data_IF_042780052550
#
_entry.id   IF_042780052550
#
_cell.length_a   1.000
_cell.length_b   1.000
_cell.length_c   1.000
_cell.angle_alpha   90.00
_cell.angle_beta   90.00
_cell.angle_gamma   90.00
#
_symmetry.space_group_name_H-M   'P 1'
#
loop_
_entity.id
_entity.type
_entity.pdbx_description
1 polymer ?
#
# COMPACT_ATOMS: atom_id res chain seq x y z
N UNK A 1 -12.78 -7.52 9.60
CA UNK A 1 -11.45 -7.89 9.05
C UNK A 1 -11.83 -8.59 8.26
N UNK A 2 -11.58 -8.29 6.88
CA UNK A 2 -11.07 -9.42 5.51
C UNK A 2 -10.78 -10.42 6.02
N UNK A 3 -10.86 -11.93 5.87
CA UNK A 3 -9.70 -12.69 6.30
C UNK A 3 -9.22 -12.79 4.58
N UNK A 4 -7.66 -13.04 4.54
CA UNK A 4 -7.15 -13.03 3.55
C UNK A 4 -7.38 -14.70 3.24
N UNK A 5 -7.76 -15.25 2.31
CA UNK A 5 -7.55 -16.57 1.56
C UNK A 5 -6.08 -17.57 1.49
N UNK A 6 -6.02 -18.42 2.14
CA UNK A 6 -4.90 -19.19 2.01
C UNK A 6 -4.54 -19.12 0.41
N UNK A 7 -4.95 -19.53 -0.26
CA UNK A 7 -5.17 -19.62 -2.10
C UNK A 7 -4.59 -18.17 -2.29
N UNK A 8 -4.76 -17.25 -1.93
CA UNK A 8 -4.19 -15.57 -2.32
C UNK A 8 -2.53 -15.44 -1.72
N UNK A 9 -2.42 -16.21 -0.28
CA UNK A 9 -1.26 -16.14 -0.02
C UNK A 9 -0.54 -17.61 -0.70
N UNK A 10 -0.67 -18.08 -0.83
CA UNK A 10 -0.05 -19.19 -1.85
C UNK A 10 0.67 -18.53 -2.88
N UNK A 11 -0.98 -18.04 -3.78
CA UNK A 11 -0.95 -17.32 -5.13
C UNK A 11 0.40 -16.31 -5.18
N UNK A 12 0.69 -15.67 -3.76
CA UNK A 12 1.53 -14.82 -4.06
C UNK A 12 3.05 -14.93 -3.23
N UNK A 13 3.06 -16.36 -3.16
CA UNK A 13 4.26 -16.87 -2.01
C UNK A 13 4.39 -15.54 -0.89
N UNK A 14 3.40 -15.80 0.01
CA UNK A 14 3.44 -14.68 0.95
C UNK A 14 3.85 -15.58 2.43
N UNK A 15 4.93 -16.20 2.92
CA UNK A 15 5.22 -16.70 3.81
C UNK A 15 6.21 -16.01 5.26
N UNK A 16 6.46 -16.48 6.04
CA UNK A 16 7.54 -15.68 6.75
C UNK A 16 8.39 -15.79 6.23
N UNK A 17 8.91 -16.71 5.58
CA UNK A 17 10.56 -16.66 5.17
C UNK A 17 10.68 -16.11 4.07
N UNK A 18 9.72 -16.13 3.04
CA UNK A 18 9.60 -15.32 1.97
C UNK A 18 9.56 -13.78 1.80
N UNK A 19 8.93 -13.68 3.78
CA UNK A 19 8.97 -12.11 3.65
C UNK A 19 9.78 -11.77 4.39
N UNK A 20 10.75 -11.91 5.13
CA UNK A 20 12.14 -11.76 5.61
C UNK A 20 12.77 -11.86 4.50
N UNK A 21 12.51 -12.34 3.37
CA UNK A 21 13.80 -12.75 2.02
C UNK A 21 13.39 -11.42 1.52
N UNK A 22 12.34 -10.56 1.16
CA UNK A 22 12.07 -9.56 0.77
C UNK A 22 12.68 -8.35 1.53
N UNK A 23 12.36 -8.25 3.10
CA UNK A 23 12.83 -7.23 3.52
C UNK A 23 14.05 -7.50 4.18
N UNK A 24 14.99 -8.41 3.68
CA UNK A 24 16.82 -8.41 3.13
C UNK A 24 17.25 -7.68 1.93
N UNK A 25 16.29 -8.31 0.81
CA UNK A 25 16.41 -7.93 -0.58
C UNK A 25 16.27 -6.10 -0.59
N UNK A 26 15.35 -5.88 -0.09
CA UNK A 26 15.32 -4.27 0.01
C UNK A 26 16.13 -3.59 0.87
N UNK A 27 16.87 -4.46 1.82
CA UNK A 27 17.81 -3.70 2.18
C UNK A 27 17.76 -3.27 4.11
N UNK A 28 16.39 -3.54 4.48
CA UNK A 28 15.17 -3.36 5.64
C UNK A 28 16.46 -3.84 6.75
N UNK A 29 17.10 -3.08 7.39
CA UNK A 29 17.86 -3.64 9.09
C UNK A 29 17.50 -3.54 9.86
N UNK A 30 17.91 -3.77 10.84
CA UNK A 30 17.61 -3.38 12.45
C UNK A 30 17.81 -2.12 12.40
N UNK A 31 18.78 -2.28 12.21
CA UNK A 31 19.63 0.05 12.32
C UNK A 31 18.30 0.75 11.94
N UNK A 32 17.90 0.51 10.56
CA UNK A 32 16.93 0.79 10.07
C UNK A 32 15.27 1.20 10.75
N UNK A 33 15.14 -0.22 11.50
CA UNK A 33 14.05 0.16 12.37
C UNK A 33 14.67 0.58 13.22
N UNK A 34 15.49 0.30 14.04
CA UNK A 34 15.63 1.58 15.40
C UNK A 34 15.62 2.77 14.96
N UNK A 35 16.18 3.47 13.55
CA UNK A 35 15.69 4.62 13.17
C UNK A 35 14.48 5.32 13.36
N UNK A 36 13.45 4.45 13.00
CA UNK A 36 12.23 4.59 12.58
C UNK A 36 11.79 4.84 13.91
N UNK A 37 11.83 3.76 14.39
CA UNK A 37 11.19 3.74 15.86
C UNK A 37 11.63 5.04 17.06
N UNK A 38 13.12 5.42 16.51
CA UNK A 38 13.55 6.58 17.31
C UNK A 38 12.66 8.00 17.13
N UNK A 39 11.86 8.21 16.14
CA UNK A 39 11.00 9.56 15.55
C UNK A 39 9.68 8.51 15.55
N UNK A 40 9.16 7.46 16.10
CA UNK A 40 8.08 7.04 16.32
C UNK A 40 7.24 8.24 16.87
N UNK A 41 7.47 8.79 18.03
CA UNK A 41 6.37 9.21 18.78
C UNK A 41 6.42 10.39 18.34
N UNK A 42 7.95 11.33 17.89
CA UNK A 42 8.14 12.90 17.37
C UNK A 42 7.33 12.71 16.65
N UNK A 43 7.16 11.93 15.02
CA UNK A 43 6.16 12.03 14.24
C UNK A 43 4.68 12.26 14.75
N UNK A 44 4.32 11.90 15.17
CA UNK A 44 3.05 11.42 15.46
C UNK A 44 2.19 12.97 16.13
N UNK A 45 2.97 13.86 16.61
CA UNK A 45 2.53 15.17 16.74
C UNK A 45 2.25 15.95 15.27
N UNK A 46 2.78 15.35 13.92
CA UNK A 46 2.47 15.68 12.91
C UNK A 46 1.45 14.85 11.95
N UNK A 47 0.93 13.88 12.89
CA UNK A 47 -0.28 13.01 12.17
C UNK A 47 -1.40 13.69 11.27
N UNK A 48 -1.74 14.88 11.71
CA UNK A 48 -2.64 16.07 11.14
C UNK A 48 -2.74 16.32 10.53
N UNK A 49 -1.31 17.20 10.35
CA UNK A 49 -1.00 17.64 9.40
C UNK A 49 -0.43 17.13 8.08
N UNK A 50 0.01 15.75 8.13
CA UNK A 50 0.44 14.87 7.00
C UNK A 50 -1.15 14.39 6.60
N UNK A 51 -1.95 13.87 7.35
CA UNK A 51 -2.95 13.25 6.52
C UNK A 51 -3.89 14.37 6.21
N UNK A 52 -4.52 15.41 6.80
CA UNK A 52 -4.79 16.79 5.88
C UNK A 52 -4.15 16.65 5.02
N UNK A 53 -2.83 17.49 4.82
CA UNK A 53 -2.47 17.68 3.49
C UNK A 53 -2.04 16.59 2.38
N UNK A 54 -1.98 15.23 2.87
CA UNK A 54 -1.68 14.29 1.91
C UNK A 54 -3.50 14.14 1.21
N UNK A 55 -4.68 14.05 1.96
CA UNK A 55 -6.01 14.00 1.34
C UNK A 55 -6.43 15.42 0.33
N UNK A 56 -5.50 16.38 0.84
CA UNK A 56 -5.38 18.29 0.05
C UNK A 56 -5.01 17.38 -1.36
N UNK A 57 -3.92 17.14 -1.07
CA UNK A 57 -3.13 16.68 -2.63
C UNK A 57 -4.17 15.93 -3.30
N UNK A 58 -4.69 15.06 -3.02
CA UNK A 58 -5.28 13.74 -3.47
C UNK A 58 -6.54 14.04 -3.81
N UNK A 59 -7.22 15.15 -3.35
CA UNK A 59 -8.55 15.58 -3.68
C UNK A 59 -8.69 16.82 -4.85
N UNK A 60 -6.87 17.44 -5.07
CA UNK A 60 -6.98 18.44 -6.40
C UNK A 60 -6.69 17.59 -7.97
N UNK A 61 -6.98 15.90 -7.78
CA UNK A 61 -7.56 15.24 -9.04
C UNK A 61 -8.55 15.05 -8.98
N UNK A 62 -9.32 15.10 -10.07
CA UNK A 62 -10.30 14.34 -10.28
C UNK A 62 -10.82 13.06 -10.05
N UNK A 63 -10.28 12.57 -10.88
CA UNK A 63 -10.33 10.82 -10.87
C UNK A 63 -10.47 10.05 -9.44
N UNK A 64 -9.67 11.12 -8.27
CA UNK A 64 -9.40 10.80 -6.86
C UNK A 64 -10.69 11.12 -6.85
N UNK A 65 -11.64 12.07 -7.02
CA UNK A 65 -12.84 13.18 -6.40
C UNK A 65 -13.91 12.48 -6.59
N UNK A 66 -13.82 11.35 -7.66
CA UNK A 66 -14.85 10.52 -8.03
C UNK A 66 -15.15 9.36 -7.08
N UNK A 67 -13.57 9.21 -6.86
CA UNK A 67 -13.43 7.65 -5.99
C UNK A 67 -14.30 8.25 -4.48
N UNK A 68 -13.18 9.29 -3.89
CA UNK A 68 -13.44 9.52 -2.93
C UNK A 68 -14.65 10.42 -2.71
N UNK A 69 -15.72 10.75 -3.24
CA UNK A 69 -17.06 11.87 -3.13
C UNK A 69 -17.58 11.72 -1.95
N UNK A 70 -17.62 10.97 -0.57
CA UNK A 70 -18.47 11.16 -0.23
C UNK A 70 -17.64 11.43 1.58
N UNK A 71 -18.04 12.45 1.95
CA UNK A 71 -17.47 13.20 2.91
C UNK A 71 -17.31 12.06 4.11
N UNK A 72 -18.06 11.01 4.44
CA UNK A 72 -18.45 10.12 5.37
C UNK A 72 -17.07 8.74 5.22
N UNK A 73 -16.86 8.60 3.70
CA UNK A 73 -15.87 8.38 3.68
C UNK A 73 -14.21 8.51 3.48
N UNK A 74 -14.26 9.62 2.60
CA UNK A 74 -12.95 10.71 3.16
C UNK A 74 -13.21 10.61 4.82
N UNK A 75 -13.54 10.87 5.86
CA UNK A 75 -13.12 10.89 7.42
C UNK A 75 -13.22 9.64 7.71
N UNK A 76 -13.77 8.42 7.31
CA UNK A 76 -13.54 7.01 8.00
C UNK A 76 -11.57 6.71 7.21
N UNK A 77 -11.58 7.03 6.11
CA UNK A 77 -10.11 6.61 5.27
C UNK A 77 -8.90 7.49 6.03
N UNK A 78 -9.27 8.98 6.33
CA UNK A 78 -8.27 10.07 7.09
C UNK A 78 -7.87 8.75 8.47
N UNK A 79 -9.26 8.48 9.06
CA UNK A 79 -8.62 7.34 10.37
C UNK A 79 -7.53 6.18 10.05
N UNK A 80 -7.91 5.59 8.86
CA UNK A 80 -6.91 4.38 8.27
C UNK A 80 -5.67 5.15 7.94
N UNK A 81 -5.83 5.90 7.17
CA UNK A 81 -4.41 6.90 6.95
C UNK A 81 -3.63 7.37 8.27
N UNK A 82 -3.98 7.62 9.46
CA UNK A 82 -3.32 7.91 10.61
C UNK A 82 -2.96 6.76 11.30
N UNK A 83 -3.61 5.62 11.47
CA UNK A 83 -3.55 4.49 11.82
C UNK A 83 -2.07 3.52 10.87
N UNK A 84 -2.31 4.20 9.32
CA UNK A 84 -1.26 3.63 8.42
C UNK A 84 0.44 4.44 8.81
N UNK A 85 0.03 5.74 8.81
CA UNK A 85 1.48 6.28 9.72
C UNK A 85 2.27 6.52 10.73
N UNK A 86 0.65 5.38 11.66
CA UNK A 86 1.53 5.36 12.88
C UNK A 86 2.21 3.94 12.92
N UNK A 87 1.43 2.61 11.90
CA UNK A 87 2.32 1.25 11.73
C UNK A 87 3.76 2.04 10.97
N UNK A 88 3.74 2.78 9.87
CA UNK A 88 4.92 2.60 9.37
C UNK A 88 6.02 3.13 10.16
N UNK A 89 5.99 3.58 11.03
CA UNK A 89 7.38 4.22 12.00
C UNK A 89 7.54 3.12 13.68
N UNK A 90 6.63 2.32 13.60
CA UNK A 90 6.20 1.56 15.00
C UNK A 90 7.52 0.59 14.90
N UNK A 91 8.38 -0.10 14.09
CA UNK A 91 9.19 -0.85 14.01
C UNK A 91 8.51 -2.53 13.99
N UNK A 92 6.99 -2.73 13.67
CA UNK A 92 6.69 -3.75 14.04
C UNK A 92 6.19 -4.64 12.29
N UNK A 93 7.35 -5.28 11.81
CA UNK A 93 7.03 -5.64 10.11
C UNK A 93 7.28 -7.07 10.04
N UNK A 94 6.17 -7.60 10.69
CA UNK A 94 5.91 -8.79 10.55
C UNK A 94 4.79 -9.55 9.30
N UNK A 95 4.61 -10.50 9.69
CA UNK A 95 3.74 -11.30 8.62
C UNK A 95 2.51 -10.95 8.52
N UNK A 96 1.84 -9.98 10.08
CA UNK A 96 0.63 -9.55 10.10
C UNK A 96 0.70 -8.52 9.27
N UNK A 97 1.65 -7.55 9.52
CA UNK A 97 1.88 -6.06 8.80
C UNK A 97 1.80 -6.56 7.42
N UNK A 98 2.66 -7.97 6.62
CA UNK A 98 2.41 -8.14 5.25
C UNK A 98 1.11 -8.55 4.65
N UNK A 99 0.43 -9.24 5.27
CA UNK A 99 -1.01 -9.29 5.08
C UNK A 99 -1.63 -8.30 4.97
N UNK A 100 -1.73 -7.40 6.15
CA UNK A 100 -2.21 -5.88 5.85
C UNK A 100 -1.92 -5.12 4.36
N UNK A 101 -0.88 -5.44 4.57
CA UNK A 101 -0.49 -4.35 3.07
C UNK A 101 -0.97 -4.67 1.68
N UNK A 102 -1.05 -6.39 2.08
CA UNK A 102 -2.04 -7.08 0.38
C UNK A 102 -3.23 -6.60 0.94
N UNK A 103 -4.31 -6.76 1.70
CA UNK A 103 -5.39 -6.90 1.78
C UNK A 103 -5.83 -5.28 1.22
N UNK A 104 -4.80 -3.99 1.71
CA UNK A 104 -4.56 -2.67 0.97
C UNK A 104 -4.85 -2.63 -0.49
N UNK A 105 -3.81 -3.29 -1.16
CA UNK A 105 -4.01 -3.47 -2.48
C UNK A 105 -4.94 -3.93 -3.05
N UNK A 106 -5.38 -5.28 -2.79
CA UNK A 106 -6.99 -5.67 -3.28
C UNK A 106 -8.31 -4.71 -2.67
N UNK A 107 -8.03 -3.73 -1.67
CA UNK A 107 -8.99 -2.84 -1.21
C UNK A 107 -9.13 -1.56 -2.53
N UNK A 108 -8.01 -1.18 -2.93
CA UNK A 108 -7.48 -0.14 -4.11
C UNK A 108 -8.18 -0.66 -5.38
N UNK A 109 -7.91 -1.76 -5.64
CA UNK A 109 -7.88 -2.73 -7.04
C UNK A 109 -9.39 -3.02 -6.99
N UNK A 110 -10.15 -2.81 -6.09
CA UNK A 110 -11.75 -3.55 -6.04
C UNK A 110 -12.09 -2.42 -6.69
N UNK A 111 -11.61 -1.22 -5.84
CA UNK A 111 -12.19 0.52 -6.33
C UNK A 111 -12.43 0.91 -7.55
N UNK A 112 -11.25 0.33 -8.46
CA UNK A 112 -10.68 0.48 -9.77
C UNK A 112 -9.82 1.78 -9.35
N UNK A 113 -8.97 1.32 -8.80
CA UNK A 113 -8.08 2.77 -8.41
C UNK A 113 -6.76 1.63 -8.88
N UNK A 114 -6.11 2.44 -9.91
CA UNK A 114 -4.77 1.70 -10.89
C UNK A 114 -3.50 1.73 -9.88
N UNK A 115 -2.32 1.23 -10.32
CA UNK A 115 -1.42 0.88 -9.90
C UNK A 115 -0.63 2.45 -9.76
N UNK A 116 -0.77 2.90 -11.22
CA UNK A 116 -0.06 4.07 -11.27
C UNK A 116 -0.32 4.94 -9.88
N UNK A 117 -1.91 5.27 -10.40
CA UNK A 117 -2.53 6.28 -8.66
C UNK A 117 -1.61 5.68 -7.43
N UNK A 118 -2.21 4.34 -7.20
CA UNK A 118 -1.37 3.74 -5.88
C UNK A 118 -0.09 3.91 -5.45
N UNK A 119 0.61 4.07 -6.46
CA UNK A 119 2.03 4.27 -6.66
C UNK A 119 2.43 5.80 -6.15
N UNK A 120 1.74 6.71 -7.10
CA UNK A 120 2.05 8.05 -7.69
C UNK A 120 1.24 8.92 -5.78
N UNK A 121 0.81 8.33 -5.26
CA UNK A 121 0.36 8.93 -4.00
C UNK A 121 1.31 8.70 -3.09
N UNK A 122 2.00 7.64 -2.94
CA UNK A 122 3.24 7.42 -1.87
C UNK A 122 4.47 8.12 -2.34
N UNK A 123 4.56 9.33 -3.65
CA UNK A 123 5.26 9.85 -3.51
C UNK A 123 4.92 11.43 -2.97
N UNK A 124 3.81 11.72 -3.17
CA UNK A 124 2.91 12.53 -2.24
C UNK A 124 3.12 12.54 -1.30
N UNK A 125 2.80 11.61 0.10
CA UNK A 125 2.83 11.06 0.96
C UNK A 125 4.11 10.76 1.56
N UNK A 126 5.28 10.36 0.76
CA UNK A 126 6.56 10.70 1.55
C UNK A 126 6.93 11.93 1.81
N UNK A 127 6.75 12.63 0.29
CA UNK A 127 7.11 13.87 0.40
C UNK A 127 6.45 15.00 1.66
N UNK A 128 5.63 14.45 2.32
CA UNK A 128 5.28 15.33 3.24
C UNK A 128 5.84 14.38 4.55
N UNK A 129 6.17 13.51 4.68
CA UNK A 129 6.69 12.29 5.93
C UNK A 129 8.28 13.06 5.59
N UNK A 130 9.17 13.64 4.33
CA UNK A 130 10.49 13.70 4.60
C UNK A 130 10.85 15.24 5.10
N UNK A 131 9.46 15.94 4.27
CA UNK A 131 9.14 17.36 5.29
C UNK A 131 9.47 17.24 6.65
N UNK A 132 8.42 16.66 7.03
CA UNK A 132 8.07 16.64 8.64
C UNK A 132 9.03 15.88 9.35
N UNK A 133 10.17 14.63 9.07
CA UNK A 133 11.44 14.48 9.60
C UNK A 133 12.62 15.54 9.47
N UNK A 134 12.24 16.64 8.24
CA UNK A 134 13.86 16.92 8.55
C UNK A 134 13.36 18.66 9.28
N UNK A 135 12.15 18.91 9.60
CA UNK A 135 11.63 19.98 10.91
C UNK A 135 11.91 19.08 12.27
N UNK A 136 11.85 17.74 12.44
CA UNK A 136 12.30 17.41 13.95
C UNK A 136 14.05 17.49 13.90
N UNK A 137 14.05 17.08 12.83
CA UNK A 137 16.02 17.08 12.47
C UNK A 137 16.54 18.34 12.26
N UNK A 138 15.70 19.75 12.44
CA UNK A 138 16.15 20.97 12.23
C UNK A 138 17.67 21.20 12.75
N UNK A 139 17.88 20.88 14.21
CA UNK A 139 18.89 20.70 14.69
C UNK A 139 19.84 19.79 14.57
N UNK A 140 19.88 18.87 14.07
CA UNK A 140 20.95 17.77 13.66
C UNK A 140 20.75 17.38 12.21
N UNK A 141 20.62 18.22 10.97
CA UNK A 141 19.72 17.99 9.65
C UNK A 141 20.64 16.40 9.42
N UNK A 142 21.50 16.28 9.51
CA UNK A 142 22.75 15.04 9.31
C UNK A 142 21.89 13.49 9.82
N UNK A 143 20.77 13.83 10.46
CA UNK A 143 19.75 12.72 10.99
C UNK A 143 18.48 12.33 9.96
N UNK A 144 18.28 13.40 9.39
CA UNK A 144 17.56 12.81 8.01
C UNK A 144 17.76 12.03 7.51
N UNK A 145 18.79 12.51 7.17
CA UNK A 145 18.81 11.14 5.42
C UNK A 145 18.88 9.91 6.10
N UNK A 146 19.15 9.17 6.90
CA UNK A 146 19.27 8.19 7.01
C UNK A 146 17.79 7.44 7.85
N UNK A 147 16.99 8.24 8.46
CA UNK A 147 15.84 8.40 8.49
C UNK A 147 14.61 7.90 7.53
N UNK A 148 15.10 8.79 6.55
CA UNK A 148 14.19 9.32 5.37
C UNK A 148 14.71 7.90 4.62
N UNK A 149 15.81 7.24 4.52
CA UNK A 149 16.12 6.36 3.67
C UNK A 149 15.45 4.74 4.22
N UNK A 150 15.79 4.79 5.76
CA UNK A 150 14.94 4.05 6.23
C UNK A 150 13.07 3.48 5.90
N UNK A 151 12.51 4.83 6.38
CA UNK A 151 11.25 5.28 5.63
C UNK A 151 11.14 4.96 3.90
N UNK A 152 11.60 5.09 3.71
CA UNK A 152 11.82 4.34 1.66
C UNK A 152 11.16 3.26 1.69
N UNK A 153 12.78 2.25 2.57
CA UNK A 153 12.17 1.40 2.46
C UNK A 153 11.42 0.05 3.12
N UNK A 154 10.79 0.82 4.25
CA UNK A 154 9.58 0.18 4.27
C UNK A 154 8.00 0.13 3.66
N UNK A 155 8.03 1.89 2.83
CA UNK A 155 7.31 2.10 2.06
C UNK A 155 7.52 1.47 0.59
N UNK A 156 8.69 0.96 0.72
CA UNK A 156 8.44 0.37 -1.03
C UNK A 156 8.17 -1.07 -0.82
N UNK A 157 8.37 -1.49 0.37
CA UNK A 157 8.38 -2.97 0.76
C UNK A 157 6.70 -3.17 0.59
N UNK A 158 5.71 -2.18 1.44
CA UNK A 158 4.35 -2.11 1.41
C UNK A 158 3.66 -1.72 -0.26
N UNK A 159 4.74 -1.10 -0.82
CA UNK A 159 4.38 -1.00 -2.46
C UNK A 159 4.26 -2.34 -3.21
N UNK A 160 5.55 -3.02 -2.95
CA UNK A 160 5.66 -4.08 -3.57
C UNK A 160 4.45 -5.44 -2.76
N UNK A 161 4.24 -4.92 -2.03
CA UNK A 161 3.37 -6.22 -1.24
C UNK A 161 1.49 -6.01 -1.88
N UNK A 162 1.29 -4.47 -1.82
CA UNK A 162 0.28 -4.13 -2.63
C UNK A 162 0.30 -4.36 -4.50
N UNK A 163 1.38 -4.43 -4.79
CA UNK A 163 1.19 -4.70 -6.57
C UNK A 163 1.67 -6.11 -6.61
N UNK A 164 1.43 -7.13 -5.84
CA UNK A 164 1.18 -8.56 -5.81
C UNK A 164 -0.36 -8.62 -5.77
N UNK A 165 -0.72 -8.21 -5.13
CA UNK A 165 -2.22 -8.05 -4.76
C UNK A 165 -3.06 -7.69 -6.08
N UNK A 166 -2.40 -6.52 -6.44
CA UNK A 166 -3.16 -6.12 -7.86
C UNK A 166 -2.69 -6.98 -9.13
N UNK A 167 -1.45 -7.74 -9.02
CA UNK A 167 -1.16 -8.50 -10.11
C UNK A 167 -2.05 -10.16 -10.07
N UNK A 168 -1.98 -10.36 -8.67
CA UNK A 168 -2.90 -11.65 -8.80
C UNK A 168 -4.75 -11.20 -9.50
N UNK A 169 -5.32 -9.75 -8.59
CA UNK A 169 -6.40 -9.38 -8.85
C UNK A 169 -6.70 -9.78 -10.83
N UNK A 170 -5.65 -8.83 -11.56
CA UNK A 170 -5.48 -8.72 -12.84
C UNK A 170 -5.60 -10.04 -13.49
N UNK A 171 -4.58 -11.27 -12.81
CA UNK A 171 -4.90 -12.64 -13.60
C UNK A 171 -5.87 -12.98 -13.53
N UNK A 172 -6.49 -12.98 -12.08
CA UNK A 172 -7.89 -13.64 -12.27
C UNK A 172 -9.16 -13.14 -13.16
N UNK A 173 -9.10 -11.83 -13.22
CA UNK A 173 -10.09 -11.41 -14.31
C UNK A 173 -9.90 -11.94 -15.54
N UNK A 174 -8.21 -12.14 -15.95
CA UNK A 174 -8.12 -12.51 -17.67
C UNK A 174 -8.51 -13.80 -17.47
N UNK A 175 -8.11 -14.93 -16.46
CA UNK A 175 -8.92 -16.02 -16.73
C UNK A 175 -10.68 -16.13 -16.53
N UNK A 176 -11.08 -15.43 -15.68
CA UNK A 176 -12.51 -15.15 -15.97
C UNK A 176 -12.74 -15.08 -17.37
N UNK A 177 -12.33 -14.00 -17.99
CA UNK A 177 -12.66 -13.55 -19.41
C UNK A 177 -12.46 -14.46 -20.40
N UNK A 178 -11.36 -15.03 -20.35
CA UNK A 178 -10.82 -16.35 -21.06
C UNK A 178 -12.11 -17.81 -20.97
N UNK A 179 -12.25 -18.00 -19.87
CA UNK A 179 -13.76 -18.66 -19.45
C UNK A 179 -14.93 -18.46 -19.75
N UNK A 180 -15.34 -17.28 -19.77
CA UNK A 180 -16.58 -16.74 -20.52
C UNK A 180 -16.32 -16.85 -22.11
N UNK A 181 -15.62 -16.25 -22.83
CA UNK A 181 -15.16 -16.37 -23.56
C UNK A 181 -15.15 -17.50 -24.31
N UNK A 182 -14.52 -19.11 -24.32
CA UNK A 182 -14.79 -20.51 -24.33
C UNK A 182 -15.92 -20.40 -24.32
N UNK A 183 -16.81 -20.40 -23.19
CA UNK A 183 -18.23 -20.91 -23.38
C UNK A 183 -18.60 -20.26 -23.98
N UNK A 184 -18.84 -19.43 -24.78
CA UNK A 184 -19.58 -18.96 -25.58
C UNK A 184 -19.62 -19.22 -26.90
N UNK A 185 -18.09 -19.61 -27.54
CA UNK A 185 -17.76 -20.06 -28.24
C UNK A 185 -18.63 -21.55 -28.65
N UNK A 186 -18.16 -22.20 -27.44
CA UNK A 186 -18.85 -24.06 -27.51
C UNK A 186 -20.34 -23.58 -27.63
N UNK A 187 -20.96 -22.65 -26.91
CA UNK A 187 -22.34 -22.60 -27.24
C UNK A 187 -22.77 -22.09 -28.49
N UNK A 188 -22.29 -21.18 -29.18
CA UNK A 188 -22.58 -21.06 -30.79
C UNK A 188 -22.01 -22.52 -31.75
N UNK A 189 -20.77 -23.00 -31.32
CA UNK A 189 -21.16 -24.45 -32.22
C UNK A 189 -21.70 -25.19 -32.01
N UNK A 190 -22.68 -25.40 -30.91
CA UNK A 190 -23.61 -26.01 -30.31
C UNK A 190 -25.02 -25.65 -31.06
N UNK A 191 -25.36 -24.49 -31.57
CA UNK A 191 -26.18 -24.13 -31.80
C UNK A 191 -25.90 -24.07 -34.07
N UNK A 192 -25.10 -24.40 -34.34
CA UNK A 192 -24.67 -24.26 -35.48
C UNK A 192 -24.65 -25.91 -36.16
N UNK A 193 -24.68 -26.77 -35.32
CA UNK A 193 -24.24 -28.40 -35.70
C UNK A 193 -26.43 -28.81 -35.86
N UNK A 194 -27.39 -28.12 -35.20
CA UNK A 194 -28.62 -28.14 -35.53
C UNK A 194 -29.54 -27.65 -36.38
#
# INVERSE_FOLDING_TARGET
MQNISDELLDAIALSEANFEQRKAFIGLTSEDVELLTSVHLPLQEFERELVDGFYEHLLSFSRVREILHSEQLQTSLRKTQSKYFRELTAGVYDLVYAKNRVLVGLAHERIGLTAEWYIGAYGAFLSLCNKFIAVLNAKSPRLSEPIISALNKVALLDITLALDAYSHASQQHLIATKNNLADQYSFQLSLGDA
#
